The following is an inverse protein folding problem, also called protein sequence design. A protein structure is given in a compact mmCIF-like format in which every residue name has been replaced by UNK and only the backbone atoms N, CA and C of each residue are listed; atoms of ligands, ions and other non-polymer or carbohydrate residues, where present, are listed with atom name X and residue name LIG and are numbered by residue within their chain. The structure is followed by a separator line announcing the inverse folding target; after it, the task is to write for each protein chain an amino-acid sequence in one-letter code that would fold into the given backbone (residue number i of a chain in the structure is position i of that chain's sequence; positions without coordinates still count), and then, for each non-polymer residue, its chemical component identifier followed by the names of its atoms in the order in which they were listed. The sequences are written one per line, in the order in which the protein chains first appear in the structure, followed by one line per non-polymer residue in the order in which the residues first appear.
data_IF_322506599696
#
_entry.id   IF_322506599696
#
_cell.length_a   1.000
_cell.length_b   1.000
_cell.length_c   1.000
_cell.angle_alpha   90.00
_cell.angle_beta   90.00
_cell.angle_gamma   90.00
#
_symmetry.space_group_name_H-M   'P 1'
#
loop_
_entity.id
_entity.type
_entity.pdbx_description
1 polymer ?
#
# COMPACT_ATOMS: atom_id res chain seq x y z
N UNK A 1 4.25 47.48 5.55
CA UNK A 1 4.77 46.17 5.50
C UNK A 1 4.22 44.80 6.57
N UNK A 2 3.87 45.93 8.12
CA UNK A 2 3.17 44.97 8.98
C UNK A 2 1.33 44.50 8.72
N UNK A 3 1.21 44.84 7.90
CA UNK A 3 -0.44 45.13 7.34
C UNK A 3 -0.53 43.62 6.21
N UNK A 4 0.70 44.02 5.80
CA UNK A 4 0.65 42.76 4.82
C UNK A 4 1.07 41.49 5.35
N UNK A 5 2.29 41.38 6.28
CA UNK A 5 2.31 40.24 7.45
C UNK A 5 1.60 39.58 8.16
N UNK A 6 0.34 40.11 8.38
CA UNK A 6 -0.95 40.17 9.01
C UNK A 6 -1.58 39.62 8.51
N UNK A 7 -1.86 40.18 6.72
CA UNK A 7 -2.86 39.67 6.11
C UNK A 7 -2.15 37.73 5.39
N UNK A 8 -1.44 37.77 5.10
CA UNK A 8 -0.59 36.74 4.85
C UNK A 8 -0.78 35.63 5.88
N UNK A 9 -0.41 36.26 7.35
CA UNK A 9 -0.56 34.95 8.37
C UNK A 9 -2.45 34.68 8.57
N UNK A 10 -2.81 35.61 8.17
CA UNK A 10 -4.27 35.01 8.27
C UNK A 10 -5.20 33.86 7.26
N UNK A 11 -4.11 34.00 5.89
CA UNK A 11 -4.68 33.16 4.97
C UNK A 11 -4.10 32.11 5.23
N UNK A 12 -3.01 31.96 5.83
CA UNK A 12 -2.11 30.59 6.31
C UNK A 12 -2.75 30.26 7.24
N UNK A 13 -3.11 30.38 8.29
CA UNK A 13 -3.73 30.27 9.78
C UNK A 13 -4.80 29.12 9.96
N UNK A 14 -5.65 28.43 8.63
CA UNK A 14 -6.57 27.58 8.44
C UNK A 14 -6.06 26.48 7.47
N UNK A 15 -6.59 25.57 7.87
CA UNK A 15 -6.79 24.17 6.40
C UNK A 15 -8.13 23.51 6.85
N UNK A 16 -8.74 22.89 5.80
CA UNK A 16 -10.24 22.22 5.72
C UNK A 16 -9.83 20.84 5.45
N UNK A 17 -10.30 19.94 6.72
CA UNK A 17 -10.08 18.61 6.48
C UNK A 17 -11.71 18.15 5.82
N UNK A 18 -11.65 16.85 4.68
CA UNK A 18 -12.73 16.30 4.20
C UNK A 18 -12.41 14.95 5.38
N UNK A 19 -13.49 14.15 5.32
CA UNK A 19 -13.55 12.70 6.11
C UNK A 19 -12.90 12.01 5.24
N UNK A 20 -12.52 11.97 3.49
CA UNK A 20 -11.45 11.47 2.85
C UNK A 20 -9.94 11.05 3.50
N UNK A 21 -9.47 11.69 4.24
CA UNK A 21 -8.31 12.33 4.13
C UNK A 21 -7.94 12.37 5.89
N UNK A 22 -6.56 12.33 6.48
CA UNK A 22 -5.95 12.49 7.63
C UNK A 22 -5.32 13.82 7.40
N UNK A 23 -5.32 14.94 8.19
CA UNK A 23 -4.18 15.91 8.50
C UNK A 23 -3.26 15.64 9.43
N UNK A 24 -1.90 15.11 9.00
CA UNK A 24 -0.55 15.05 10.06
C UNK A 24 -0.11 16.60 9.74
N UNK A 25 -0.41 17.15 11.09
CA UNK A 25 0.44 18.69 11.39
C UNK A 25 1.50 18.16 12.50
N UNK A 26 2.72 19.18 11.70
CA UNK A 26 3.88 19.21 12.19
C UNK A 26 4.21 19.98 13.02
N UNK A 27 4.57 20.19 14.15
CA UNK A 27 4.88 21.41 15.05
C UNK A 27 6.16 21.22 15.19
N UNK A 28 7.29 21.82 14.98
CA UNK A 28 8.34 21.87 15.23
C UNK A 28 9.19 21.02 15.03
N UNK A 29 8.57 19.87 13.97
CA UNK A 29 9.24 18.53 14.17
C UNK A 29 8.20 17.54 14.45
N UNK A 30 7.50 17.86 15.18
CA UNK A 30 6.22 16.69 16.32
C UNK A 30 5.73 16.89 15.29
N UNK A 31 5.34 15.42 15.03
CA UNK A 31 3.56 15.02 14.17
C UNK A 31 2.85 15.02 14.89
N UNK A 32 1.18 15.18 14.93
CA UNK A 32 0.30 14.68 15.11
C UNK A 32 -0.64 14.06 14.30
N UNK A 33 -1.74 13.14 14.07
CA UNK A 33 -2.68 13.17 13.21
C UNK A 33 -4.28 14.09 13.69
N UNK A 34 -4.36 14.18 12.95
CA UNK A 34 -6.40 14.61 13.20
C UNK A 34 -7.14 13.78 11.71
N UNK A 35 -8.41 13.60 12.19
CA UNK A 35 -9.28 12.69 11.37
C UNK A 35 -10.59 13.07 11.40
N UNK A 36 -10.62 14.19 12.12
CA UNK A 36 -11.91 14.56 12.14
C UNK A 36 -12.18 15.80 11.11
N UNK A 37 -12.99 15.87 10.40
CA UNK A 37 -13.02 16.66 9.53
C UNK A 37 -14.30 17.94 9.69
N UNK A 38 -13.78 18.91 8.77
CA UNK A 38 -13.51 20.47 9.10
C UNK A 38 -13.39 21.34 8.88
N UNK A 39 -12.96 22.47 9.51
CA UNK A 39 -11.98 23.59 9.73
C UNK A 39 -11.11 24.06 10.86
N UNK A 40 -10.30 23.65 10.57
CA UNK A 40 -9.07 23.46 11.69
C UNK A 40 -7.93 24.90 11.28
N UNK A 41 -7.54 25.32 12.42
CA UNK A 41 -6.53 26.43 12.86
C UNK A 41 -4.98 25.88 12.95
N UNK A 42 -4.49 26.27 12.17
CA UNK A 42 -2.62 26.26 12.53
C UNK A 42 -2.55 27.53 12.61
N UNK A 43 -0.78 27.19 13.51
CA UNK A 43 -0.25 28.12 13.51
C UNK A 43 0.83 28.52 12.31
N UNK A 44 1.23 29.85 11.59
CA UNK A 44 1.85 29.65 10.14
C UNK A 44 3.07 29.95 10.57
N UNK A 45 4.25 29.59 9.79
CA UNK A 45 5.81 29.06 9.86
C UNK A 45 6.16 28.05 11.08
N UNK A 46 5.36 27.90 11.74
CA UNK A 46 5.52 26.77 12.99
C UNK A 46 4.88 25.01 12.47
N UNK A 47 3.83 25.38 12.28
CA UNK A 47 2.70 24.49 11.80
C UNK A 47 2.93 23.97 10.40
N UNK A 48 3.28 22.79 9.84
CA UNK A 48 2.91 22.22 8.38
C UNK A 48 1.76 21.61 8.53
N UNK A 49 0.89 20.74 7.45
CA UNK A 49 0.04 20.05 7.39
C UNK A 49 0.10 19.59 6.00
N UNK A 50 0.24 17.77 6.62
CA UNK A 50 0.49 16.88 5.08
C UNK A 50 -1.30 16.23 5.67
N UNK A 51 -1.57 16.11 4.01
CA UNK A 51 -2.70 15.53 3.76
C UNK A 51 -2.97 13.74 3.54
N UNK A 52 -2.79 12.88 4.25
CA UNK A 52 -2.97 11.35 3.70
C UNK A 52 -4.42 11.06 3.52
N UNK A 53 -4.69 10.37 2.78
CA UNK A 53 -6.11 9.66 2.10
C UNK A 53 -6.11 8.37 2.68
N UNK A 54 -7.19 7.95 3.58
CA UNK A 54 -7.88 7.57 3.84
C UNK A 54 -8.46 5.90 3.10
N UNK A 55 -8.47 6.50 2.12
CA UNK A 55 -8.68 5.19 0.89
C UNK A 55 -8.06 4.26 0.70
N UNK A 56 -8.74 3.47 0.11
CA UNK A 56 -8.31 2.35 -0.12
C UNK A 56 -7.33 2.37 -1.79
N UNK A 57 -5.75 1.88 -1.53
CA UNK A 57 -5.08 2.18 -2.66
C UNK A 57 -4.76 0.65 -3.59
N UNK A 58 -4.98 0.57 -4.70
CA UNK A 58 -4.11 -0.79 -5.43
C UNK A 58 -2.74 -0.46 -5.59
N UNK A 59 -2.32 -2.05 -5.67
CA UNK A 59 -0.87 -1.77 -6.16
C UNK A 59 -1.27 -3.44 -7.16
N UNK A 60 -0.40 -3.56 -8.37
CA UNK A 60 -0.53 -4.44 -8.94
C UNK A 60 1.03 -5.30 -8.92
N UNK A 61 0.84 -6.07 -8.63
CA UNK A 61 2.00 -6.85 -8.25
C UNK A 61 2.18 -8.05 -9.89
N UNK A 62 3.47 -8.72 -10.60
CA UNK A 62 3.76 -9.55 -11.80
C UNK A 62 2.87 -8.82 -13.23
N UNK A 63 2.34 -7.45 -13.14
CA UNK A 63 1.86 -6.91 -14.20
C UNK A 63 2.25 -5.12 -14.26
N UNK A 64 2.22 -4.61 -15.20
CA UNK A 64 1.60 -3.29 -15.09
C UNK A 64 0.43 -2.73 -15.35
N UNK A 65 0.24 -1.88 -14.54
CA UNK A 65 -1.49 -1.70 -14.39
C UNK A 65 -2.01 -1.08 -15.69
N UNK A 66 -1.12 -0.12 -16.56
CA UNK A 66 -1.92 1.05 -17.45
C UNK A 66 -1.98 0.00 -18.68
N UNK A 67 -0.56 -1.07 -18.84
CA UNK A 67 -0.78 -1.50 -20.19
C UNK A 67 -0.83 -3.01 -20.06
N UNK A 68 -1.12 -3.52 -19.23
CA UNK A 68 -1.03 -4.88 -18.78
C UNK A 68 0.15 -6.16 -19.21
N UNK A 69 1.01 -5.34 -19.49
CA UNK A 69 2.17 -6.34 -19.48
C UNK A 69 2.93 -6.80 -18.22
N UNK A 70 3.00 -8.05 -19.08
CA UNK A 70 3.74 -8.98 -17.72
C UNK A 70 5.25 -8.39 -17.03
N UNK A 71 5.66 -8.78 -15.86
CA UNK A 71 6.46 -8.42 -15.30
C UNK A 71 7.46 -9.71 -14.53
N UNK A 72 7.87 -10.14 -15.83
CA UNK A 72 8.52 -11.73 -15.32
C UNK A 72 9.37 -11.75 -14.62
N UNK A 73 10.02 -11.07 -14.10
CA UNK A 73 10.50 -10.99 -12.56
C UNK A 73 9.69 -10.85 -11.54
N UNK A 74 8.88 -10.58 -11.68
CA UNK A 74 7.42 -10.57 -10.31
C UNK A 74 6.53 -11.50 -10.57
N UNK A 75 6.31 -11.91 -11.67
CA UNK A 75 4.83 -13.04 -12.17
C UNK A 75 5.36 -14.40 -12.25
N UNK A 76 6.61 -14.47 -12.61
CA UNK A 76 7.10 -16.17 -12.82
C UNK A 76 7.64 -16.46 -11.43
N UNK A 77 7.13 -18.05 -11.43
CA UNK A 77 7.00 -18.49 -10.32
C UNK A 77 7.30 -19.98 -10.26
N UNK A 78 7.88 -20.43 -9.33
CA UNK A 78 8.10 -21.93 -9.41
C UNK A 78 7.17 -22.72 -8.50
N UNK A 79 6.35 -23.79 -8.82
CA UNK A 79 5.56 -24.65 -8.11
C UNK A 79 6.29 -25.27 -7.21
N UNK A 80 5.33 -26.05 -6.51
CA UNK A 80 5.91 -27.56 -5.60
C UNK A 80 6.82 -28.82 -6.37
N UNK A 81 5.82 -28.79 -8.16
CA UNK A 81 5.70 -30.11 -8.61
C UNK A 81 6.57 -29.53 -9.65
N UNK A 82 7.77 -28.34 -9.20
CA UNK A 82 8.71 -28.18 -10.48
C UNK A 82 8.19 -27.49 -11.49
N UNK A 83 7.04 -27.18 -11.63
CA UNK A 83 6.57 -26.45 -12.70
C UNK A 83 6.47 -24.26 -12.57
N UNK A 84 6.76 -24.34 -13.76
CA UNK A 84 6.70 -22.92 -13.88
C UNK A 84 5.22 -22.37 -14.18
N UNK A 85 4.84 -21.31 -13.43
CA UNK A 85 3.75 -20.29 -13.66
C UNK A 85 4.07 -19.01 -13.53
N UNK A 86 2.81 -18.51 -14.42
CA UNK A 86 2.85 -17.18 -14.76
C UNK A 86 1.78 -16.51 -13.92
N UNK A 87 1.61 -15.76 -12.44
CA UNK A 87 0.81 -15.06 -12.00
C UNK A 87 0.68 -13.86 -11.19
N UNK A 88 -0.29 -13.29 -11.84
CA UNK A 88 -0.56 -11.88 -11.40
C UNK A 88 -1.47 -11.56 -10.30
N UNK A 89 -0.97 -10.57 -9.36
CA UNK A 89 -1.77 -10.80 -8.25
C UNK A 89 -2.56 -8.98 -8.03
N UNK A 90 -2.89 -9.03 -7.20
CA UNK A 90 -3.83 -7.53 -7.06
C UNK A 90 -3.81 -7.12 -5.74
N UNK A 91 -3.24 -6.35 -5.26
CA UNK A 91 -2.99 -5.89 -3.75
C UNK A 91 -3.80 -4.63 -3.42
N UNK A 92 -4.69 -5.23 -2.61
CA UNK A 92 -4.88 -3.92 -1.70
C UNK A 92 -4.91 -3.23 -0.90
N UNK A 93 -4.65 -1.77 -0.18
CA UNK A 93 -4.47 -1.78 1.17
C UNK A 93 -4.55 -0.15 1.14
N UNK A 94 -4.68 0.29 3.11
CA UNK A 94 -4.84 1.52 3.12
C UNK A 94 -3.80 1.86 4.57
N UNK A 95 -4.09 3.17 4.60
CA UNK A 95 -3.18 3.91 5.74
C UNK A 95 -4.34 3.63 6.90
N UNK A 96 -3.49 3.28 7.63
CA UNK A 96 -4.41 3.21 9.46
C UNK A 96 -3.44 3.90 9.97
N UNK A 97 -2.13 4.33 9.62
CA UNK A 97 -0.99 5.05 10.77
C UNK A 97 -0.96 6.43 10.06
N UNK A 98 -1.20 7.59 9.84
CA UNK A 98 -1.04 8.81 8.79
C UNK A 98 0.74 8.64 9.58
N UNK A 99 0.88 8.81 10.89
CA UNK A 99 1.85 9.69 11.20
C UNK A 99 3.52 8.59 10.95
N UNK A 100 2.64 7.14 11.27
CA UNK A 100 4.15 5.83 10.86
C UNK A 100 3.97 5.70 9.38
N UNK A 101 3.13 6.06 8.45
CA UNK A 101 3.46 6.32 6.79
C UNK A 101 4.46 7.02 6.77
N UNK A 102 4.01 8.67 7.00
CA UNK A 102 4.88 9.54 7.00
C UNK A 102 6.32 9.12 6.99
N UNK A 103 6.30 8.49 8.17
CA UNK A 103 7.82 8.93 9.23
C UNK A 103 8.44 7.87 9.58
N UNK A 104 7.98 6.42 9.35
CA UNK A 104 8.44 5.31 9.88
C UNK A 104 9.11 4.56 9.25
N UNK A 105 9.07 4.86 7.86
CA UNK A 105 9.53 3.85 6.33
C UNK A 105 9.87 5.33 5.74
N UNK A 106 11.08 5.51 4.92
CA UNK A 106 11.12 6.29 3.57
C UNK A 106 10.51 6.04 2.69
N UNK A 107 10.05 4.08 2.14
CA UNK A 107 9.05 4.45 1.19
C UNK A 107 8.43 2.98 1.81
N UNK A 108 7.54 3.49 2.73
CA UNK A 108 5.97 2.08 2.94
C UNK A 108 5.68 1.42 2.04
N UNK A 109 5.44 1.76 0.93
CA UNK A 109 4.76 1.09 -0.35
C UNK A 109 5.64 0.33 -0.78
N UNK A 110 6.87 0.83 -1.04
CA UNK A 110 7.72 -0.34 -1.60
C UNK A 110 8.23 -1.72 -0.75
N UNK A 111 8.06 -1.01 0.78
CA UNK A 111 8.19 -2.27 1.69
C UNK A 111 7.16 -3.21 1.43
N UNK A 112 5.70 -2.53 1.53
CA UNK A 112 4.62 -3.40 1.04
C UNK A 112 4.63 -4.53 0.14
N UNK A 113 5.06 -3.77 -1.07
CA UNK A 113 5.39 -4.65 -2.36
C UNK A 113 6.22 -5.93 -2.19
N UNK A 114 7.55 -5.53 -1.57
CA UNK A 114 8.56 -6.53 -1.53
C UNK A 114 8.45 -7.56 -0.43
N UNK A 115 7.39 -7.25 0.63
CA UNK A 115 6.92 -8.02 1.55
C UNK A 115 5.84 -8.97 0.74
N UNK A 116 5.09 -8.26 0.12
CA UNK A 116 4.06 -8.98 -0.30
C UNK A 116 4.69 -10.29 -1.75
N UNK A 117 5.62 -9.91 -2.49
CA UNK A 117 6.44 -10.59 -3.45
C UNK A 117 7.10 -12.09 -2.70
N UNK A 118 7.55 -11.12 -1.56
CA UNK A 118 8.17 -12.91 -1.10
C UNK A 118 6.99 -13.70 -0.79
N UNK A 119 6.07 -12.87 0.41
CA UNK A 119 5.02 -14.51 0.48
C UNK A 119 4.16 -15.06 -0.15
N UNK A 120 3.80 -14.42 -1.69
CA UNK A 120 2.99 -14.90 -2.59
C UNK A 120 4.17 -15.95 -2.95
N UNK A 121 5.58 -15.51 -3.23
CA UNK A 121 6.69 -16.87 -4.05
C UNK A 121 6.68 -17.98 -2.90
N UNK A 122 6.66 -17.33 -1.61
CA UNK A 122 6.81 -18.44 -0.92
C UNK A 122 6.01 -19.60 -0.39
N UNK A 123 4.24 -19.02 -0.59
CA UNK A 123 3.15 -19.52 -0.75
C UNK A 123 2.79 -20.28 -1.87
N UNK A 124 3.00 -19.76 -3.19
CA UNK A 124 2.94 -20.25 -4.42
C UNK A 124 3.81 -21.36 -4.44
N UNK A 125 5.02 -21.27 -3.62
CA UNK A 125 5.91 -22.62 -4.16
C UNK A 125 5.42 -23.83 -2.97
N UNK A 126 4.32 -24.16 -2.14
CA UNK A 126 4.20 -24.92 -1.60
C UNK A 126 2.85 -25.68 -2.02
N UNK A 127 2.34 -25.20 -3.25
CA UNK A 127 0.96 -25.76 -3.86
C UNK A 127 1.44 -26.35 -5.62
N UNK A 128 0.95 -26.89 -5.69
CA UNK A 128 1.33 -27.35 -7.29
C UNK A 128 0.85 -26.47 -8.63
N UNK A 129 1.24 -26.58 -8.92
CA UNK A 129 0.67 -25.69 -10.95
C UNK A 129 -0.74 -25.81 -10.74
N UNK A 130 -1.62 -27.09 -10.66
CA UNK A 130 -3.13 -27.12 -11.02
C UNK A 130 -3.91 -26.55 -9.86
N UNK A 131 -3.44 -26.36 -8.49
CA UNK A 131 -4.31 -25.62 -7.75
C UNK A 131 -3.75 -23.91 -7.64
N UNK A 132 -2.42 -23.51 -8.28
CA UNK A 132 -2.55 -22.47 -8.26
C UNK A 132 -3.64 -21.58 -9.80
N UNK A 133 -3.67 -22.43 -10.14
CA UNK A 133 -4.15 -22.41 -11.98
C UNK A 133 -5.78 -22.18 -11.77
N UNK A 134 -6.30 -23.42 -11.04
CA UNK A 134 -7.98 -23.49 -10.63
C UNK A 134 -8.56 -23.42 -8.98
N UNK A 135 -8.29 -24.38 -8.36
CA UNK A 135 -9.50 -24.79 -7.47
C UNK A 135 -8.76 -24.05 -6.14
N UNK A 136 -6.95 -23.60 -5.65
CA UNK A 136 -6.76 -23.30 -4.98
C UNK A 136 -6.41 -21.94 -4.67
N UNK A 137 -6.91 -21.13 -5.52
CA UNK A 137 -6.81 -19.78 -5.56
C UNK A 137 -7.33 -19.33 -4.27
N UNK A 138 -8.75 -19.51 -4.07
CA UNK A 138 -8.99 -18.60 -2.78
C UNK A 138 -8.12 -18.95 -1.59
N UNK A 139 -7.82 -20.05 -1.25
CA UNK A 139 -6.88 -20.64 -0.46
C UNK A 139 -5.56 -19.82 -0.27
N UNK A 140 -4.27 -20.19 -1.58
CA UNK A 140 -3.63 -19.45 -1.70
C UNK A 140 -3.45 -17.94 -1.32
N UNK A 141 -4.72 -17.23 -1.88
CA UNK A 141 -5.31 -15.93 -1.57
C UNK A 141 -4.99 -15.40 0.44
N UNK A 142 -6.21 -16.45 0.90
CA UNK A 142 -6.32 -16.20 1.95
C UNK A 142 -5.05 -16.21 3.25
N UNK A 143 -4.67 -17.68 2.65
CA UNK A 143 -3.01 -18.05 3.21
C UNK A 143 -2.07 -16.65 2.89
N UNK A 144 -1.95 -16.02 1.88
CA UNK A 144 -1.01 -14.57 1.61
C UNK A 144 -1.50 -13.82 2.34
N UNK A 145 -2.65 -13.24 2.41
CA UNK A 145 -3.34 -12.27 2.95
C UNK A 145 -3.19 -12.20 4.09
N UNK A 146 -2.89 -13.72 5.51
CA UNK A 146 -3.01 -13.65 6.51
C UNK A 146 -1.10 -13.66 7.31
N UNK A 147 -0.73 -14.04 6.57
CA UNK A 147 0.83 -13.55 6.07
C UNK A 147 1.35 -12.41 6.08
N UNK A 148 0.93 -11.82 5.21
CA UNK A 148 1.06 -10.46 4.59
C UNK A 148 0.25 -9.35 6.05
N UNK A 149 -0.54 -9.80 6.75
CA UNK A 149 -1.61 -8.77 7.39
C UNK A 149 -0.64 -8.97 8.66
N UNK A 150 -0.49 -10.30 9.18
CA UNK A 150 0.61 -10.66 10.29
C UNK A 150 1.94 -9.79 10.09
N UNK A 151 2.28 -9.66 9.29
CA UNK A 151 3.93 -9.38 9.00
C UNK A 151 3.72 -7.73 9.12
N UNK A 152 2.67 -7.29 8.76
CA UNK A 152 2.46 -5.20 8.49
C UNK A 152 2.11 -4.86 9.53
N UNK A 153 1.50 -5.86 10.94
CA UNK A 153 1.22 -5.71 12.12
C UNK A 153 2.77 -5.41 12.72
N UNK A 154 3.31 -6.58 12.01
CA UNK A 154 4.88 -6.32 13.16
C UNK A 154 6.16 -5.37 12.56
N UNK A 155 6.30 -4.86 11.21
CA UNK A 155 6.72 -3.80 10.36
C UNK A 155 6.44 -2.50 11.26
N UNK A 156 4.81 -2.28 11.39
CA UNK A 156 4.09 -1.20 12.18
C UNK A 156 4.63 0.18 10.73
N UNK A 157 4.61 0.71 10.20
CA UNK A 157 4.78 1.38 9.15
C UNK A 157 3.75 1.98 8.80
N UNK A 158 2.50 1.79 9.10
CA UNK A 158 1.05 2.25 8.77
C UNK A 158 0.53 2.35 7.92
N UNK A 159 0.69 1.27 7.23
CA UNK A 159 -0.51 0.49 6.11
C UNK A 159 -0.93 -0.72 6.91
N UNK A 160 -2.23 -1.20 6.27
CA UNK A 160 -2.52 -2.50 6.43
C UNK A 160 -3.00 -3.13 5.03
N UNK A 161 -3.04 -4.05 5.15
CA UNK A 161 -3.49 -4.90 4.03
C UNK A 161 -5.62 -4.81 4.09
N UNK A 162 -5.78 -4.67 2.79
CA UNK A 162 -7.39 -4.76 2.62
C UNK A 162 -7.83 -6.32 2.41
N UNK A 163 -7.11 -6.56 0.84
CA UNK A 163 -7.48 -7.45 0.35
C UNK A 163 -6.02 -7.99 -0.64
N UNK A 164 -6.22 -9.62 -1.34
CA UNK A 164 -4.82 -9.68 -2.04
C UNK A 164 -5.56 -11.09 -3.02
N UNK A 165 -5.77 -10.64 -4.42
CA UNK A 165 -6.68 -11.04 -5.41
C UNK A 165 -5.48 -11.80 -6.42
N UNK A 166 -5.29 -12.88 -6.45
CA UNK A 166 -5.01 -13.43 -8.41
C UNK A 166 -5.87 -12.98 -9.30
N UNK A 167 -5.49 -12.45 -10.04
CA UNK A 167 -5.78 -11.67 -11.28
C UNK A 167 -6.04 -12.85 -12.38
N UNK A 168 -4.97 -13.48 -13.04
CA UNK A 168 -4.41 -14.17 -13.87
C UNK A 168 -3.32 -15.34 -13.22
N UNK A 169 -3.59 -16.53 -13.44
CA UNK A 169 -2.50 -17.42 -13.51
C UNK A 169 -2.93 -18.80 -14.57
N UNK A 170 -1.46 -19.10 -15.32
CA UNK A 170 -1.65 -19.55 -16.56
C UNK A 170 -0.24 -20.14 -16.49
N UNK A 171 0.18 -21.13 -17.37
CA UNK A 171 1.20 -21.44 -17.54
C UNK A 171 2.01 -20.80 -18.20
N UNK A 172 3.89 -20.90 -17.95
CA UNK A 172 3.92 -20.08 -18.83
C UNK A 172 3.74 -20.11 -20.83
N UNK A 173 3.94 -19.32 -21.57
CA UNK A 173 3.64 -19.67 -22.44
C UNK A 173 5.18 -20.00 -23.38
N UNK A 174 5.41 -21.14 -23.62
CA UNK A 174 6.55 -21.75 -24.67
C UNK A 174 6.44 -20.97 -25.46
N UNK A 175 7.71 -20.18 -25.70
CA UNK A 175 8.25 -19.68 -26.55
C UNK A 175 8.48 -20.47 -27.73
N UNK A 176 7.57 -20.46 -28.88
CA UNK A 176 8.02 -21.46 -29.82
C UNK A 176 9.76 -21.25 -31.12
#
# INVERSE_FOLDING_TARGET
FAVVALAVAGINSYYVLDEENYAVVTTLGSPQAESQAGLHFKIPFIQNVTMVSKGIKGMPIGYVQETGESVDEESIMITKDFNFVNTDFYLEYMVNDPVKYLYASSDPEATLKMLAQSYIRDTVGIYNVDDVITTGKALIQSEIKEKLTNRMISEDIGLSVVNITIQDAFPPTEEV
#
